data_IF_261615288291
#
_entry.id   IF_261615288291
#
_cell.length_a   1.000
_cell.length_b   1.000
_cell.length_c   1.000
_cell.angle_alpha   90.00
_cell.angle_beta   90.00
_cell.angle_gamma   90.00
#
_symmetry.space_group_name_H-M   'P 1'
#
loop_
_entity.id
_entity.type
_entity.pdbx_description
1 polymer ?
#
# COMPACT_ATOMS: atom_id res chain seq x y z
N UNK A 1 46.84 -6.24 8.18
CA UNK A 1 45.11 -6.19 8.24
C UNK A 1 44.57 -5.26 7.50
N UNK A 2 43.51 -5.91 6.62
CA UNK A 2 43.03 -5.09 5.67
C UNK A 2 41.72 -4.54 6.25
N UNK A 3 41.70 -3.46 5.53
CA UNK A 3 40.76 -2.21 6.08
C UNK A 3 39.43 -2.61 6.46
N UNK A 4 38.32 -2.84 7.07
CA UNK A 4 36.94 -3.50 7.05
C UNK A 4 36.87 -2.56 5.82
N UNK A 5 35.81 -3.09 5.13
CA UNK A 5 34.52 -3.19 4.48
C UNK A 5 33.33 -2.09 4.59
N UNK A 6 32.67 -1.57 4.02
CA UNK A 6 31.56 -0.59 4.77
C UNK A 6 30.16 -1.49 4.71
N UNK A 7 30.56 -3.12 4.22
CA UNK A 7 29.62 -3.70 4.89
C UNK A 7 29.49 -4.50 5.88
N UNK A 8 30.93 -5.17 6.89
CA UNK A 8 31.58 -5.13 8.08
C UNK A 8 31.43 -4.07 8.88
N UNK A 9 31.81 -2.87 8.53
CA UNK A 9 31.74 -1.77 9.68
C UNK A 9 30.30 -1.46 9.65
N UNK A 10 29.10 -1.76 9.00
CA UNK A 10 27.30 -1.74 8.99
C UNK A 10 27.07 -2.58 9.89
N UNK A 11 27.24 -3.74 9.64
CA UNK A 11 27.27 -4.71 10.16
C UNK A 11 27.77 -4.59 11.84
N UNK A 12 28.87 -4.09 12.24
CA UNK A 12 29.18 -4.15 13.03
C UNK A 12 28.60 -2.91 14.15
N UNK A 13 28.10 -1.70 13.27
CA UNK A 13 27.37 -0.78 14.28
C UNK A 13 25.83 -1.22 14.49
N UNK A 14 25.63 -2.17 13.34
CA UNK A 14 24.04 -2.53 13.96
C UNK A 14 24.45 -4.02 15.55
N UNK A 15 25.12 -4.19 15.19
CA UNK A 15 25.48 -4.71 16.35
C UNK A 15 25.61 -3.98 17.92
N UNK A 16 26.22 -3.13 17.94
CA UNK A 16 26.74 -2.49 19.00
C UNK A 16 25.79 -1.60 19.13
N UNK A 17 24.40 -1.16 18.30
CA UNK A 17 23.15 -0.37 18.40
C UNK A 17 23.25 1.07 18.13
N UNK A 18 24.67 1.31 17.17
CA UNK A 18 24.93 2.88 16.84
C UNK A 18 24.28 2.98 15.52
N UNK A 19 23.86 4.36 15.46
CA UNK A 19 22.80 4.98 14.60
C UNK A 19 24.06 5.38 13.08
N UNK A 20 25.16 5.13 13.22
CA UNK A 20 26.14 5.47 11.66
C UNK A 20 27.43 4.33 12.51
N UNK A 21 27.87 4.54 10.91
CA UNK A 21 29.39 4.61 11.12
C UNK A 21 29.82 5.59 9.80
N UNK A 22 31.06 5.06 9.76
CA UNK A 22 32.08 6.31 8.40
C UNK A 22 32.23 5.15 7.69
N UNK A 23 31.84 5.49 6.26
CA UNK A 23 31.94 4.00 4.97
C UNK A 23 34.09 4.86 5.03
N UNK A 24 34.59 4.11 5.07
CA UNK A 24 36.06 4.04 4.61
C UNK A 24 36.85 4.58 3.20
N UNK A 25 35.64 4.54 2.26
CA UNK A 25 35.90 4.78 1.24
C UNK A 25 35.84 5.91 0.86
N UNK A 26 34.50 6.63 1.16
CA UNK A 26 33.79 8.18 0.79
C UNK A 26 33.70 9.02 1.93
N UNK A 27 34.47 8.39 3.27
CA UNK A 27 34.60 9.40 4.09
C UNK A 27 33.43 9.66 5.04
N UNK A 28 32.12 9.65 4.54
CA UNK A 28 30.63 10.09 5.00
C UNK A 28 29.95 9.18 6.08
N UNK A 29 29.23 9.74 6.86
CA UNK A 29 28.95 9.42 7.89
C UNK A 29 27.23 8.36 7.61
N UNK A 30 27.41 7.38 7.23
CA UNK A 30 26.12 6.27 6.78
C UNK A 30 25.43 5.44 7.83
N UNK A 31 23.97 5.85 7.70
CA UNK A 31 23.19 5.64 8.65
C UNK A 31 23.06 3.85 8.17
N UNK A 32 23.20 3.26 9.66
CA UNK A 32 22.72 1.55 9.54
C UNK A 32 21.45 1.19 9.42
N UNK A 33 21.16 0.20 9.01
CA UNK A 33 19.94 -0.23 8.71
C UNK A 33 18.42 0.09 10.05
N UNK A 34 19.54 -0.01 11.13
CA UNK A 34 18.52 -0.32 12.71
C UNK A 34 18.16 1.22 12.73
N UNK A 35 18.93 2.29 12.34
CA UNK A 35 18.60 3.55 12.65
C UNK A 35 17.52 4.07 11.46
N UNK A 36 17.23 3.78 10.19
CA UNK A 36 16.23 3.54 9.25
C UNK A 36 15.16 2.74 9.93
N UNK A 37 14.86 1.68 10.38
CA UNK A 37 13.92 0.70 10.97
C UNK A 37 13.18 1.63 12.42
N UNK A 38 14.13 2.56 13.16
CA UNK A 38 13.79 3.60 14.25
C UNK A 38 13.19 4.70 13.34
N UNK A 39 13.41 5.11 12.16
CA UNK A 39 12.26 6.30 11.69
C UNK A 39 11.46 6.07 10.66
N UNK A 40 11.16 4.29 10.58
CA UNK A 40 9.97 4.19 10.20
C UNK A 40 9.20 4.38 8.73
N UNK A 41 10.50 5.17 7.82
CA UNK A 41 9.65 5.42 6.81
C UNK A 41 11.51 5.27 5.67
N UNK A 42 10.78 5.27 4.28
CA UNK A 42 12.11 5.49 3.43
C UNK A 42 11.97 7.47 2.72
N UNK A 43 12.57 8.05 3.36
CA UNK A 43 13.08 9.89 2.70
C UNK A 43 13.13 10.22 1.49
N UNK A 44 13.37 8.77 0.45
CA UNK A 44 13.83 8.98 -1.04
C UNK A 44 15.34 9.42 -1.26
N UNK A 45 16.18 9.54 -0.41
CA UNK A 45 17.31 10.06 -0.53
C UNK A 45 18.26 8.86 -0.77
N UNK A 46 17.62 7.68 -1.51
CA UNK A 46 19.00 6.38 -1.91
C UNK A 46 19.46 6.25 -1.24
N UNK A 47 19.18 6.15 0.27
CA UNK A 47 20.29 5.44 1.52
C UNK A 47 21.14 4.28 1.47
N UNK A 48 21.96 4.26 1.68
CA UNK A 48 23.12 2.67 1.45
C UNK A 48 22.30 1.50 2.05
N UNK A 49 21.96 1.78 2.84
CA UNK A 49 20.86 0.54 4.45
C UNK A 49 19.51 0.76 4.49
N UNK A 50 18.63 1.50 3.28
CA UNK A 50 17.25 2.01 3.21
C UNK A 50 16.72 0.19 3.44
N UNK A 51 16.58 -0.07 4.59
CA UNK A 51 15.50 -1.63 4.69
C UNK A 51 14.20 -1.36 3.85
N UNK A 52 13.51 -0.69 3.25
CA UNK A 52 11.82 -0.32 2.72
C UNK A 52 12.20 -0.23 1.00
N UNK A 53 13.98 -0.67 0.66
CA UNK A 53 13.42 -0.99 -0.48
C UNK A 53 13.56 0.36 -1.48
N UNK A 54 14.02 1.21 -1.11
CA UNK A 54 13.99 2.36 -1.57
C UNK A 54 12.75 2.75 -2.20
N UNK A 55 11.70 2.28 -1.76
CA UNK A 55 10.05 2.97 -2.04
C UNK A 55 9.35 4.19 -2.30
N UNK A 56 10.12 5.01 -1.67
CA UNK A 56 10.01 6.72 -1.91
C UNK A 56 11.03 7.32 -3.29
N UNK A 57 12.57 6.65 -3.17
CA UNK A 57 13.44 6.61 -4.14
C UNK A 57 12.63 7.29 -5.18
N UNK A 58 13.17 8.61 -6.25
CA UNK A 58 12.93 8.32 -7.71
C UNK A 58 13.54 7.55 -8.45
N UNK A 59 12.61 7.33 -9.55
CA UNK A 59 13.29 6.02 -10.73
C UNK A 59 14.65 6.15 -10.88
N UNK A 60 14.94 7.47 -11.55
CA UNK A 60 16.27 8.03 -11.88
C UNK A 60 17.46 7.64 -11.10
N UNK A 61 17.19 7.27 -9.58
CA UNK A 61 18.41 7.18 -8.61
C UNK A 61 17.91 5.86 -7.63
N UNK A 62 17.02 4.86 -8.11
CA UNK A 62 17.30 3.54 -7.25
C UNK A 62 18.40 2.82 -8.00
N UNK A 63 18.57 2.12 -7.11
CA UNK A 63 19.49 0.96 -7.06
C UNK A 63 18.76 0.01 -7.98
N UNK A 64 20.01 -0.93 -9.04
CA UNK A 64 19.10 -1.70 -10.16
C UNK A 64 17.95 -3.25 -9.46
N UNK A 65 18.46 -3.43 -8.12
CA UNK A 65 17.76 -4.67 -7.27
C UNK A 65 16.79 -4.28 -6.73
N UNK A 66 15.46 -3.85 -6.58
CA UNK A 66 14.38 -3.84 -5.76
C UNK A 66 14.28 -4.56 -4.59
N UNK A 67 13.99 -4.39 -3.05
CA UNK A 67 13.29 -5.03 -2.47
C UNK A 67 13.47 -7.02 -2.62
N UNK A 68 13.74 -7.79 -1.71
CA UNK A 68 13.73 -9.09 -1.85
C UNK A 68 12.67 -9.77 -1.36
N UNK A 69 11.87 -9.04 0.00
CA UNK A 69 10.89 -9.39 0.84
C UNK A 69 10.07 -8.29 1.09
N UNK A 70 9.19 -8.84 1.89
CA UNK A 70 7.63 -8.14 2.61
C UNK A 70 8.77 -6.80 3.14
N UNK A 71 8.16 -5.38 3.50
CA UNK A 71 8.60 -4.22 4.53
C UNK A 71 7.27 -3.88 5.00
N UNK A 72 7.72 -3.88 6.24
CA UNK A 72 6.43 -2.95 6.93
C UNK A 72 7.06 -1.76 7.36
N UNK A 73 6.46 -0.92 7.18
CA UNK A 73 6.58 0.86 7.55
C UNK A 73 5.92 1.41 8.21
N UNK A 74 6.44 2.35 9.36
CA UNK A 74 5.27 3.56 10.04
C UNK A 74 4.66 2.74 11.08
N UNK A 75 4.47 1.25 11.48
CA UNK A 75 3.94 0.39 12.45
C UNK A 75 4.39 1.70 14.31
N UNK A 76 3.78 1.42 15.13
CA UNK A 76 4.19 2.06 15.98
C UNK A 76 2.94 1.03 17.34
N UNK A 77 3.55 1.02 18.56
CA UNK A 77 3.11 -0.25 19.29
C UNK A 77 1.40 0.33 19.56
N UNK A 78 0.55 -0.55 19.41
CA UNK A 78 -1.07 -0.03 19.56
C UNK A 78 -1.82 -1.95 20.27
N UNK A 79 -2.35 -1.31 21.71
CA UNK A 79 -2.83 -2.44 22.09
C UNK A 79 -4.17 -2.99 21.20
N UNK A 80 -4.42 -4.58 21.16
CA UNK A 80 -5.69 -4.92 20.55
C UNK A 80 -6.01 -5.33 19.43
N UNK A 81 -6.46 -6.17 18.66
CA UNK A 81 -6.87 -6.82 17.48
C UNK A 81 -6.49 -5.93 16.26
N UNK A 82 -5.52 -6.50 15.65
CA UNK A 82 -5.28 -6.49 14.14
C UNK A 82 -6.03 -6.85 13.08
N UNK A 83 -6.05 -5.75 11.80
CA UNK A 83 -7.09 -6.23 11.09
C UNK A 83 -5.98 -5.88 9.80
N UNK A 84 -5.65 -6.58 8.77
CA UNK A 84 -4.51 -6.48 7.80
C UNK A 84 -5.71 -6.12 6.46
N UNK A 85 -5.95 -5.01 5.69
CA UNK A 85 -6.50 -4.38 4.85
C UNK A 85 -5.67 -4.60 3.66
N UNK A 86 -5.86 -5.08 2.74
CA UNK A 86 -5.48 -4.86 1.29
C UNK A 86 -5.77 -4.00 0.70
N UNK A 87 -4.39 -3.39 0.26
CA UNK A 87 -4.68 -1.40 0.35
C UNK A 87 -4.52 -1.62 -1.75
N UNK A 88 -5.22 -1.53 -2.46
CA UNK A 88 -4.88 -0.93 -3.75
C UNK A 88 -4.58 -0.03 -4.02
N UNK A 89 -4.72 0.76 -3.30
CA UNK A 89 -4.85 2.94 -3.53
C UNK A 89 -6.23 3.35 -4.04
N UNK A 90 -7.03 2.67 -4.49
CA UNK A 90 -8.06 3.42 -4.51
C UNK A 90 -9.08 3.99 -3.82
N UNK A 91 -10.48 4.14 -4.17
CA UNK A 91 -11.72 4.72 -3.50
C UNK A 91 -11.90 3.38 -3.03
N UNK A 92 -12.29 2.05 -3.46
CA UNK A 92 -13.13 1.37 -2.39
C UNK A 92 -12.33 0.74 -1.10
N UNK A 93 -11.18 0.75 -1.61
CA UNK A 93 -9.77 0.51 -0.37
C UNK A 93 -9.90 1.44 0.64
N UNK A 94 -10.08 3.06 0.60
CA UNK A 94 -10.30 4.28 0.95
C UNK A 94 -11.42 4.03 2.07
N UNK A 95 -12.48 3.36 1.38
CA UNK A 95 -13.98 3.29 1.84
C UNK A 95 -13.76 2.72 2.99
N UNK A 96 -13.41 1.09 2.91
CA UNK A 96 -13.16 0.38 3.96
C UNK A 96 -12.12 0.62 4.54
N UNK A 97 -10.87 1.37 4.81
CA UNK A 97 -10.37 2.26 5.45
C UNK A 97 -11.08 2.84 6.48
N UNK A 98 -11.80 3.49 5.95
CA UNK A 98 -13.08 4.16 7.44
C UNK A 98 -13.41 3.78 7.51
N UNK A 99 -14.41 2.85 7.32
CA UNK A 99 -15.13 1.79 7.93
C UNK A 99 -14.39 1.23 9.35
N UNK A 100 -13.49 0.76 9.24
CA UNK A 100 -12.42 0.02 9.61
C UNK A 100 -12.34 0.99 11.45
N UNK A 101 -11.72 2.14 10.35
CA UNK A 101 -11.27 3.50 11.43
C UNK A 101 -12.54 3.28 12.95
N UNK A 102 -14.00 3.31 12.36
CA UNK A 102 -14.82 3.44 13.13
C UNK A 102 -15.10 2.62 14.24
N UNK A 103 -14.70 1.10 13.81
CA UNK A 103 -14.35 0.14 14.35
C UNK A 103 -13.66 0.24 15.36
N UNK A 104 -12.49 1.04 15.30
CA UNK A 104 -11.40 1.45 16.32
C UNK A 104 -11.12 0.05 16.33
N UNK A 105 -10.34 -0.35 15.45
CA UNK A 105 -9.38 -1.52 15.08
C UNK A 105 -8.04 -0.99 14.66
N UNK A 106 -7.01 -1.54 15.32
CA UNK A 106 -5.76 -1.85 14.43
C UNK A 106 -5.57 -2.07 13.29
N UNK A 107 -5.00 -1.31 12.28
CA UNK A 107 -5.13 -1.63 11.27
C UNK A 107 -3.55 -1.54 10.34
N UNK A 108 -3.23 -2.84 9.80
CA UNK A 108 -2.06 -2.33 8.56
C UNK A 108 -2.24 -2.59 7.24
N UNK A 109 -2.08 -1.52 6.78
CA UNK A 109 -1.89 -1.56 4.52
C UNK A 109 -1.48 -2.98 4.71
N UNK A 110 -1.93 -3.57 3.54
CA UNK A 110 -0.92 -4.49 2.49
C UNK A 110 -1.24 -4.34 1.17
N UNK A 111 -0.39 -3.98 0.70
CA UNK A 111 -0.04 -3.59 -0.68
C UNK A 111 1.27 -4.79 -1.16
N UNK A 112 0.73 -5.57 -2.59
CA UNK A 112 1.30 -6.36 -3.23
C UNK A 112 1.80 -5.08 -4.75
N UNK A 113 2.99 -5.42 -5.07
CA UNK A 113 3.11 -4.78 -6.54
C UNK A 113 4.50 -5.28 -7.35
N UNK A 114 4.48 -5.42 -8.42
CA UNK A 114 5.68 -5.92 -9.72
C UNK A 114 7.07 -5.67 -8.72
N UNK A 115 8.01 -6.07 -8.21
CA UNK A 115 9.40 -5.50 -8.17
C UNK A 115 10.29 -5.06 -9.19
N UNK A 116 9.72 -5.47 -10.70
CA UNK A 116 10.62 -4.81 -12.13
C UNK A 116 9.57 -3.26 -12.23
N UNK A 117 8.41 -3.58 -12.43
CA UNK A 117 7.91 -2.16 -12.71
C UNK A 117 7.39 -1.36 -11.26
N UNK A 118 7.56 -1.46 -10.09
CA UNK A 118 7.52 -0.64 -8.78
C UNK A 118 5.72 -0.55 -9.22
N UNK A 119 5.16 -0.91 -9.68
CA UNK A 119 3.16 -0.50 -9.72
C UNK A 119 2.18 -1.91 -9.16
N UNK A 120 1.37 -1.36 -8.85
CA UNK A 120 0.51 -2.26 -7.71
C UNK A 120 -0.14 -2.78 -9.27
N UNK A 121 -0.42 -4.08 -9.25
CA UNK A 121 -1.04 -4.67 -10.39
C UNK A 121 -1.96 -4.19 -10.47
N UNK A 122 -2.71 -4.36 -12.15
CA UNK A 122 -4.28 -3.90 -12.29
C UNK A 122 -4.88 -2.61 -12.35
N UNK A 123 -4.30 -2.25 -10.98
CA UNK A 123 -4.33 -0.65 -10.75
C UNK A 123 -3.56 0.49 -11.46
N UNK A 124 -2.28 -0.25 -11.56
CA UNK A 124 -1.59 1.10 -12.38
C UNK A 124 -1.32 2.09 -11.44
N UNK A 125 -0.53 2.03 -10.16
CA UNK A 125 -0.17 2.84 -9.30
C UNK A 125 1.53 2.63 -8.64
N UNK A 126 1.60 3.56 -8.93
CA UNK A 126 3.24 3.47 -8.14
C UNK A 126 3.36 3.15 -6.95
N UNK A 127 3.79 2.19 -5.96
CA UNK A 127 4.21 2.10 -5.08
C UNK A 127 4.38 3.45 -4.20
N UNK A 128 5.56 4.09 -4.71
CA UNK A 128 5.50 5.43 -3.64
C UNK A 128 4.10 6.60 -3.78
N UNK A 129 3.45 6.30 -4.13
CA UNK A 129 2.40 6.81 -4.22
C UNK A 129 1.55 6.11 -2.99
N UNK A 130 1.41 4.96 -3.23
CA UNK A 130 0.97 4.05 -1.87
C UNK A 130 1.83 4.70 -0.64
N UNK A 131 2.86 4.63 -0.84
CA UNK A 131 3.73 5.06 0.59
C UNK A 131 3.22 6.02 0.80
N UNK A 132 2.94 7.08 0.01
CA UNK A 132 2.81 8.72 0.34
C UNK A 132 0.94 8.79 1.17
N UNK A 133 0.43 7.87 0.44
CA UNK A 133 -1.76 7.24 0.68
C UNK A 133 -1.20 6.64 2.32
N UNK A 134 0.11 6.11 2.66
CA UNK A 134 0.02 5.50 3.99
C UNK A 134 0.15 6.56 4.93
N UNK A 135 1.68 7.18 4.44
CA UNK A 135 1.76 8.56 5.48
C UNK A 135 0.70 8.97 5.68
N UNK A 136 -0.08 10.17 4.70
CA UNK A 136 -1.29 10.79 4.84
C UNK A 136 -2.29 10.52 5.63
N UNK A 137 -2.78 8.98 5.73
CA UNK A 137 -3.89 8.65 6.41
C UNK A 137 -3.60 8.45 7.60
N UNK A 138 -1.84 8.27 8.02
CA UNK A 138 -1.38 7.88 9.52
C UNK A 138 -1.74 6.53 9.49
N UNK A 139 -1.75 5.58 8.55
CA UNK A 139 -1.61 4.40 8.94
C UNK A 139 -0.39 2.84 8.11
N UNK A 140 0.02 2.20 9.27
CA UNK A 140 0.87 1.24 9.09
C UNK A 140 0.75 0.90 7.60
N UNK A 141 2.21 0.65 6.65
CA UNK A 141 1.66 -0.06 5.41
C UNK A 141 3.01 -0.99 5.40
N UNK A 142 2.82 -2.27 4.59
CA UNK A 142 3.23 -3.22 4.25
C UNK A 142 3.01 -3.62 2.90
N UNK A 143 4.63 -3.44 2.55
CA UNK A 143 4.63 -3.80 0.50
C UNK A 143 5.44 -4.86 0.45
N UNK A 144 4.96 -5.95 -0.44
CA UNK A 144 4.85 -6.98 -1.31
C UNK A 144 5.63 -7.12 -2.60
N UNK A 145 6.38 -7.16 -2.87
CA UNK A 145 7.90 -7.23 -4.35
C UNK A 145 6.66 -8.37 -4.63
N UNK A 146 6.40 -8.54 -5.81
CA UNK A 146 5.85 -9.43 -6.58
C UNK A 146 7.41 -9.77 -7.74
N UNK A 147 7.73 -10.50 -8.16
CA UNK A 147 8.89 -11.13 -9.20
C UNK A 147 8.12 -12.21 -10.11
N UNK A 148 8.24 -12.38 -11.47
CA UNK A 148 8.03 -13.23 -12.09
C UNK A 148 8.11 -14.67 -11.85
N UNK A 149 6.60 -15.13 -12.41
CA UNK A 149 6.96 -16.32 -11.60
C UNK A 149 6.69 -17.05 -10.02
N UNK A 150 6.57 -15.76 -8.86
CA UNK A 150 6.53 -15.84 -7.71
C UNK A 150 5.56 -16.59 -7.51
N UNK A 151 4.82 -17.29 -6.25
CA UNK A 151 4.00 -17.70 -5.66
C UNK A 151 3.19 -16.49 -5.36
N UNK A 152 1.86 -15.78 -5.63
CA UNK A 152 1.21 -14.85 -5.06
C UNK A 152 1.01 -15.00 -3.53
N UNK A 153 0.36 -16.20 -3.38
CA UNK A 153 0.10 -16.54 -2.09
C UNK A 153 0.70 -17.01 -1.01
N UNK A 154 1.54 -17.49 -1.76
CA UNK A 154 3.48 -17.60 -0.73
C UNK A 154 4.08 -16.13 -0.55
N UNK A 155 4.15 -15.19 -1.23
CA UNK A 155 4.64 -13.94 -1.03
C UNK A 155 4.02 -13.24 0.10
N UNK A 156 2.29 -12.93 -0.29
CA UNK A 156 1.82 -12.58 0.59
C UNK A 156 1.59 -12.82 2.36
N UNK A 157 1.82 -14.79 1.98
CA UNK A 157 1.46 -15.27 3.63
C UNK A 157 2.90 -14.88 4.47
N UNK A 158 4.49 -14.69 3.84
CA UNK A 158 5.07 -14.23 4.01
C UNK A 158 5.23 -12.64 5.06
N UNK A 159 4.36 -12.04 4.26
CA UNK A 159 4.03 -10.62 4.46
C UNK A 159 3.33 -10.57 5.90
N UNK A 160 2.38 -11.25 5.97
CA UNK A 160 1.30 -11.60 6.75
C UNK A 160 2.22 -12.07 8.14
N UNK A 161 3.34 -13.11 8.14
CA UNK A 161 4.07 -13.51 9.18
C UNK A 161 4.88 -12.31 9.47
N UNK A 162 5.68 -11.36 9.10
CA UNK A 162 6.34 -10.26 8.91
C UNK A 162 5.62 -9.32 10.02
N UNK A 163 4.33 -9.26 9.65
CA UNK A 163 3.28 -8.44 10.41
C UNK A 163 3.13 -8.65 11.28
N UNK A 164 2.47 -10.19 11.76
CA UNK A 164 2.42 -10.77 13.28
C UNK A 164 3.71 -11.14 13.88
N UNK A 165 4.81 -10.94 13.35
CA UNK A 165 6.10 -11.18 14.16
C UNK A 165 6.30 -9.75 14.91
N UNK A 166 6.61 -8.17 13.55
CA UNK A 166 6.66 -7.27 13.76
C UNK A 166 6.14 -6.56 15.09
N UNK A 167 4.76 -6.56 14.88
CA UNK A 167 3.71 -6.12 15.55
C UNK A 167 3.53 -6.78 17.02
N UNK A 168 3.60 -7.92 17.11
CA UNK A 168 3.18 -8.66 18.33
C UNK A 168 2.12 -9.42 18.32
N UNK A 169 0.90 -8.68 17.45
CA UNK A 169 -0.18 -8.96 17.41
C UNK A 169 -0.64 -10.44 16.76
N UNK A 170 -1.75 -10.85 17.25
CA UNK A 170 -2.03 -11.71 16.15
C UNK A 170 -3.44 -10.85 14.85
N UNK A 171 -2.83 -11.83 13.85
CA UNK A 171 -4.01 -11.11 13.04
C UNK A 171 -5.58 -11.72 12.66
N UNK A 172 -6.28 -10.41 13.13
CA UNK A 172 -7.52 -10.89 13.41
C UNK A 172 -8.62 -11.45 12.01
N UNK A 173 -8.47 -10.53 11.30
CA UNK A 173 -9.51 -10.31 9.93
C UNK A 173 -8.43 -9.96 9.13
N UNK A 174 -8.43 -10.58 7.62
CA UNK A 174 -7.97 -10.28 6.24
C UNK A 174 -9.45 -9.06 6.15
N UNK A 175 -8.89 -7.82 5.51
CA UNK A 175 -9.57 -7.17 4.76
C UNK A 175 -10.09 -6.86 3.38
N UNK A 176 -10.94 -6.95 3.08
CA UNK A 176 -10.86 -6.22 1.28
C UNK A 176 -12.31 -5.52 0.98
N UNK A 177 -12.02 -4.77 0.08
CA UNK A 177 -13.13 -3.61 -0.76
C UNK A 177 -13.57 -4.26 -1.05
N UNK A 178 -13.85 -5.27 -1.57
CA UNK A 178 -15.26 -6.18 -2.51
C UNK A 178 -16.24 -5.41 -2.42
N UNK A 179 -16.95 -4.86 -3.76
CA UNK A 179 -18.25 -4.50 -3.74
C UNK A 179 -19.38 -5.55 -3.59
N UNK A 180 -19.67 -6.14 -4.75
CA UNK A 180 -20.90 -7.71 -4.70
C UNK A 180 -20.50 -8.78 -5.42
N UNK A 181 -19.26 -8.67 -6.29
CA UNK A 181 -18.62 -9.70 -6.60
C UNK A 181 -18.52 -10.78 -6.30
N UNK A 182 -19.31 -11.83 -5.78
CA UNK A 182 -19.31 -13.17 -5.21
C UNK A 182 -18.12 -14.00 -5.33
N UNK A 183 -17.96 -14.29 -6.70
CA UNK A 183 -16.83 -14.92 -7.22
C UNK A 183 -15.38 -14.84 -6.32
N UNK A 184 -15.09 -13.01 -6.98
CA UNK A 184 -14.30 -13.05 -5.93
C UNK A 184 -14.38 -12.89 -4.41
N UNK A 185 -15.02 -12.73 -3.75
CA UNK A 185 -15.31 -12.66 -2.04
C UNK A 185 -14.83 -14.23 -2.02
N UNK A 186 -15.79 -15.39 -2.70
CA UNK A 186 -15.14 -16.61 -2.26
C UNK A 186 -14.16 -16.95 -2.95
N UNK A 187 -13.47 -17.24 -3.59
CA UNK A 187 -11.71 -16.98 -4.08
C UNK A 187 -11.13 -16.94 -2.80
N UNK A 188 -11.39 -15.28 -2.15
CA UNK A 188 -10.42 -14.74 -1.23
C UNK A 188 -10.77 -15.82 0.27
N UNK A 189 -11.75 -16.18 0.37
CA UNK A 189 -12.02 -16.70 1.02
C UNK A 189 -11.53 -18.39 1.12
N UNK A 190 -11.55 -18.93 0.29
CA UNK A 190 -11.02 -20.11 -0.07
C UNK A 190 -8.95 -19.94 0.03
N UNK A 191 -8.78 -18.86 -0.42
CA UNK A 191 -7.44 -18.85 -0.47
C UNK A 191 -6.93 -18.17 0.87
N UNK A 192 -7.43 -17.95 1.49
CA UNK A 192 -7.10 -17.42 2.76
C UNK A 192 -8.39 -18.41 4.12
N UNK A 193 -8.34 -19.54 3.78
CA UNK A 193 -8.52 -20.23 4.94
C UNK A 193 -8.58 -20.27 6.25
N UNK A 194 -6.94 -19.86 6.45
CA UNK A 194 -6.49 -19.43 7.89
C UNK A 194 -6.81 -18.27 8.59
N UNK A 195 -7.57 -17.49 8.01
CA UNK A 195 -8.13 -16.01 8.08
C UNK A 195 -9.41 -15.79 8.22
N UNK A 196 -10.29 -15.08 8.91
CA UNK A 196 -11.12 -14.45 8.98
C UNK A 196 -11.33 -13.27 7.18
N UNK A 197 -11.87 -13.87 6.51
CA UNK A 197 -12.48 -12.94 5.39
C UNK A 197 -13.15 -11.71 5.54
N UNK A 198 -12.94 -10.84 5.54
CA UNK A 198 -14.15 -9.57 6.18
C UNK A 198 -14.56 -8.12 4.86
N UNK A 199 -15.49 -8.71 4.33
CA UNK A 199 -15.20 -7.61 3.31
C UNK A 199 -16.79 -6.98 3.38
N UNK A 200 -16.34 -5.79 4.26
CA UNK A 200 -17.76 -4.89 5.00
C UNK A 200 -18.34 -3.70 4.03
N UNK A 201 -17.77 -3.56 2.51
CA UNK A 201 -18.74 -2.67 1.87
C UNK A 201 -19.59 -3.73 1.08
N UNK A 202 -19.26 -5.13 1.10
CA UNK A 202 -19.97 -5.99 0.33
C UNK A 202 -21.65 -5.89 0.22
N UNK A 203 -22.08 -6.04 -1.10
CA UNK A 203 -23.93 -5.71 -0.94
C UNK A 203 -24.27 -3.98 -0.09
N UNK A 204 -23.61 -3.42 -0.06
CA UNK A 204 -23.96 -2.23 0.55
C UNK A 204 -24.48 -1.38 -0.65
N UNK A 205 -25.00 -1.03 -0.53
CA UNK A 205 -25.93 0.20 -1.78
C UNK A 205 -24.90 1.11 -1.81
N UNK A 206 -24.97 1.23 -3.37
CA UNK A 206 -23.87 2.35 -3.47
C UNK A 206 -24.39 3.81 -3.65
N UNK A 207 -25.57 4.12 -3.76
CA UNK A 207 -25.39 5.78 -2.95
C UNK A 207 -25.38 5.34 -1.13
N UNK A 208 -25.48 5.08 -0.64
CA UNK A 208 -24.84 4.79 0.44
C UNK A 208 -22.71 4.95 0.69
N UNK A 209 -22.51 4.09 0.10
CA UNK A 209 -20.93 3.87 -0.40
C UNK A 209 -20.37 5.33 -1.07
N UNK A 210 -21.11 6.21 -2.02
CA UNK A 210 -20.97 6.96 -2.97
C UNK A 210 -20.98 8.86 -1.56
N UNK A 211 -21.75 8.67 -0.74
CA UNK A 211 -21.76 9.67 -0.07
C UNK A 211 -21.24 9.32 1.07
N UNK A 212 -20.84 8.23 1.76
CA UNK A 212 -19.87 8.17 2.28
C UNK A 212 -18.07 8.69 1.58
N UNK A 213 -18.06 8.11 0.36
CA UNK A 213 -16.93 8.77 0.01
C UNK A 213 -16.62 10.40 -0.39
N UNK A 214 -17.60 10.58 -0.96
CA UNK A 214 -17.86 12.47 -1.06
C UNK A 214 -17.60 13.38 0.35
N UNK A 215 -18.44 12.34 1.53
CA UNK A 215 -18.05 12.88 2.98
C UNK A 215 -16.21 13.12 3.36
N UNK A 216 -15.94 11.87 3.17
CA UNK A 216 -14.03 11.29 3.30
C UNK A 216 -13.85 12.81 2.26
N UNK A 217 -13.88 12.57 0.84
CA UNK A 217 -12.91 13.26 0.08
C UNK A 217 -13.00 14.52 0.20
N UNK A 218 -14.02 15.32 0.98
CA UNK A 218 -14.58 17.28 1.20
C UNK A 218 -13.13 16.82 2.19
N UNK A 219 -13.70 16.00 3.62
CA UNK A 219 -13.34 16.50 5.18
C UNK A 219 -11.71 16.76 4.98
N UNK A 220 -10.69 15.41 4.18
CA UNK A 220 -9.39 15.42 4.00
C UNK A 220 -8.63 16.14 3.01
N UNK A 221 -9.80 16.70 2.65
CA UNK A 221 -9.32 17.31 1.38
C UNK A 221 -8.37 16.74 0.16
N UNK A 222 -9.50 15.39 -0.10
CA UNK A 222 -8.39 14.64 -1.25
C UNK A 222 -9.19 14.32 -2.70
N UNK A 223 -7.98 14.18 -3.43
CA UNK A 223 -8.43 13.73 -4.57
C UNK A 223 -8.44 12.32 -5.04
N UNK A 224 -9.21 12.36 -5.88
CA UNK A 224 -10.05 10.61 -6.56
C UNK A 224 -10.24 11.13 -7.89
N UNK A 225 -8.87 10.51 -8.86
CA UNK A 225 -8.78 10.33 -9.49
C UNK A 225 -8.54 9.06 -10.56
N UNK A 226 -9.09 8.61 -11.75
CA UNK A 226 -8.82 7.63 -12.46
C UNK A 226 -7.24 7.57 -12.84
N UNK A 227 -6.98 5.38 -12.24
CA UNK A 227 -5.53 5.77 -12.47
C UNK A 227 -5.76 4.45 -13.39
N UNK A 228 -6.44 4.87 -14.68
CA UNK A 228 -6.47 3.98 -16.09
C UNK A 228 -7.31 4.83 -16.57
N UNK A 229 -7.20 4.64 -18.24
CA UNK A 229 -8.11 5.03 -18.94
C UNK A 229 -9.51 3.83 -18.41
N UNK A 230 -10.41 4.67 -19.26
CA UNK A 230 -12.10 4.54 -18.68
C UNK A 230 -13.11 4.24 -20.16
N UNK A 231 -12.67 3.32 -20.64
CA UNK A 231 -14.20 3.32 -21.88
C UNK A 231 -15.36 3.99 -21.64
N UNK A 232 -15.95 4.90 -22.09
CA UNK A 232 -17.91 5.59 -21.69
C UNK A 232 -18.08 5.13 -23.34
N UNK A 233 -18.19 4.26 -24.02
CA UNK A 233 -18.67 3.81 -25.19
C UNK A 233 -17.96 4.18 -26.04
N UNK A 234 -18.07 5.12 -26.81
CA UNK A 234 -17.07 4.86 -28.19
C UNK A 234 -16.14 6.35 -27.66
N UNK A 235 -15.88 6.85 -26.05
CA UNK A 235 -15.29 7.64 -25.65
C UNK A 235 -14.26 7.26 -24.81
N UNK A 236 -13.13 7.55 -24.95
CA UNK A 236 -11.57 7.43 -23.65
C UNK A 236 -11.72 8.32 -22.71
N UNK A 237 -12.06 8.15 -21.80
CA UNK A 237 -11.94 8.99 -20.54
C UNK A 237 -10.39 8.82 -20.37
N UNK A 238 -9.74 9.85 -19.66
CA UNK A 238 -7.69 9.70 -19.65
C UNK A 238 -7.54 9.23 -18.26
N UNK A 239 -6.26 8.94 -17.91
CA UNK A 239 -6.41 8.87 -16.45
C UNK A 239 -5.53 9.81 -15.92
N UNK A 240 -6.44 10.26 -14.79
CA UNK A 240 -6.05 11.12 -14.17
C UNK A 240 -7.48 12.33 -14.07
N UNK A 241 -8.15 11.88 -14.72
CA UNK A 241 -9.66 12.48 -14.90
C UNK A 241 -9.98 12.38 -13.12
N UNK A 242 -10.60 13.30 -12.79
CA UNK A 242 -11.53 13.35 -11.67
C UNK A 242 -12.90 12.58 -11.63
N UNK A 243 -12.32 11.44 -10.36
CA UNK A 243 -14.02 10.57 -10.09
C UNK A 243 -14.45 11.67 -9.47
N UNK A 244 -15.59 12.01 -9.86
CA UNK A 244 -16.54 12.96 -9.16
C UNK A 244 -17.78 12.84 -9.79
N UNK A 245 -18.82 13.49 -8.62
CA UNK A 245 -20.39 13.23 -8.84
C UNK A 245 -20.92 13.05 -10.31
N UNK A 246 -19.93 14.30 -11.19
CA UNK A 246 -20.80 14.56 -13.02
C UNK A 246 -19.59 13.11 -13.52
N UNK A 247 -18.89 12.53 -13.23
CA UNK A 247 -18.60 11.51 -13.81
C UNK A 247 -19.18 10.18 -13.56
N UNK A 248 -19.29 10.34 -12.34
CA UNK A 248 -20.67 8.73 -12.27
C UNK A 248 -21.71 9.45 -12.79
N UNK A 249 -22.48 10.34 -12.82
CA UNK A 249 -23.68 10.58 -13.17
C UNK A 249 -23.30 10.20 -14.82
N UNK A 250 -22.51 10.99 -15.39
CA UNK A 250 -22.52 10.20 -16.67
C UNK A 250 -21.99 8.58 -17.18
N UNK A 251 -21.41 7.94 -16.37
CA UNK A 251 -21.43 6.35 -16.15
C UNK A 251 -22.99 5.46 -15.81
N UNK A 252 -23.64 6.23 -15.34
CA UNK A 252 -25.08 5.23 -15.00
C UNK A 252 -25.60 6.20 -15.95
N UNK A 253 -25.47 7.14 -16.65
CA UNK A 253 -26.65 7.63 -17.87
C UNK A 253 -26.09 7.09 -19.12
N UNK A 254 -24.72 6.39 -19.28
CA UNK A 254 -24.38 5.34 -19.96
C UNK A 254 -24.51 3.67 -19.84
N UNK A 255 -25.22 3.45 -18.82
CA UNK A 255 -25.35 2.40 -18.28
C UNK A 255 -24.18 1.36 -17.65
N UNK A 256 -23.18 1.97 -17.48
CA UNK A 256 -22.01 2.01 -16.90
C UNK A 256 -22.01 1.74 -15.17
N UNK A 257 -21.05 0.90 -14.62
CA UNK A 257 -21.11 0.87 -13.34
C UNK A 257 -20.22 2.14 -12.28
N UNK A 258 -21.42 2.82 -11.64
CA UNK A 258 -21.28 3.89 -10.94
C UNK A 258 -19.70 3.96 -10.03
N UNK A 259 -19.21 2.21 -9.59
CA UNK A 259 -18.59 2.05 -8.63
C UNK A 259 -17.15 1.52 -9.69
N UNK A 260 -17.48 1.48 -10.54
CA UNK A 260 -16.54 0.55 -11.66
C UNK A 260 -15.80 -0.76 -11.36
N UNK A 261 -17.22 -1.36 -10.93
CA UNK A 261 -16.47 -2.75 -10.26
C UNK A 261 -16.65 -4.04 -11.12
N UNK A 262 -16.95 -3.55 -12.46
CA UNK A 262 -17.04 -4.50 -13.71
C UNK A 262 -15.72 -4.24 -14.59
N UNK A 263 -14.34 -3.58 -14.23
CA UNK A 263 -13.46 -3.32 -14.77
C UNK A 263 -13.61 -2.12 -15.81
N UNK A 264 -14.11 -1.21 -15.62
CA UNK A 264 -14.53 0.15 -16.30
C UNK A 264 -13.17 0.52 -16.52
N UNK A 265 -12.28 1.01 -14.72
CA UNK A 265 -11.56 1.69 -15.00
C UNK A 265 -10.95 1.40 -13.05
N UNK A 266 -9.79 1.73 -12.94
CA UNK A 266 -9.49 1.64 -11.23
C UNK A 266 -9.36 3.32 -11.25
N UNK A 267 -9.26 3.35 -9.78
CA UNK A 267 -9.00 4.78 -9.30
C UNK A 267 -7.73 4.75 -8.68
N UNK A 268 -7.58 6.34 -8.34
CA UNK A 268 -6.06 6.46 -7.22
C UNK A 268 -6.37 7.93 -5.89
N UNK A 269 -6.49 7.61 -5.32
CA UNK A 269 -6.66 8.60 -3.60
C UNK A 269 -5.56 9.20 -3.52
N UNK A 270 -5.14 10.52 -3.79
CA UNK A 270 -3.75 11.17 -3.23
C UNK A 270 -4.65 12.52 -2.79
N UNK A 271 -3.70 13.06 -1.30
CA UNK A 271 -3.96 14.43 -0.94
C UNK A 271 -4.17 15.63 -1.81
N UNK A 272 -4.79 16.34 -2.18
CA UNK A 272 -5.12 17.47 -2.93
C UNK A 272 -3.24 18.13 -2.51
N UNK A 273 -2.43 18.75 -3.44
CA UNK A 273 -1.70 19.63 -2.60
C UNK A 273 -2.26 21.05 -3.05
N UNK A 274 -1.71 21.56 -2.18
CA UNK A 274 -1.89 22.94 -1.80
C UNK A 274 -2.23 24.29 -2.81
#
# INVERSE_FOLDING_TARGET
>A
MSALTAEELHQMACQQGSDTYVDPVSGYQVLTKDAHVRRGSCCGNSCRHCPYGHVNVKAAHREEEPPQAPVLMNWSNSDGELDVLFWSGGKDSLLTLFQLKEEKRNIVLLTSYGAHTNRVSIQNIDIKNIAKQSEFLGVPLCVVPLYPNTDYQKSVQQALDLIAHQTGHRISRLVFGDLHLQDIRQWRVDTWSGYEVYTPLFNVPYVELLDKLWGIQATLNLEITLSTELALGDEIVKEGTPYNRDLVSKLMQKGLDAMLENGEGHTMVMQRQA
#
